data_IF_067196258344
#
_entry.id   IF_067196258344
#
_cell.length_a   1.000
_cell.length_b   1.000
_cell.length_c   1.000
_cell.angle_alpha   90.00
_cell.angle_beta   90.00
_cell.angle_gamma   90.00
#
_symmetry.space_group_name_H-M   'P 1'
#
loop_
_entity.id
_entity.type
_entity.pdbx_description
1 polymer ?
#
# COMPACT_ATOMS: atom_id res chain seq x y z
N UNK A 1 31.02 53.29 -41.71
CA UNK A 1 29.75 52.33 -41.30
C UNK A 1 28.73 53.48 -40.71
N UNK A 2 27.75 53.65 -41.96
CA UNK A 2 26.50 54.18 -41.81
C UNK A 2 25.28 54.19 -40.39
N UNK A 3 24.54 55.14 -40.64
CA UNK A 3 23.52 54.94 -39.21
C UNK A 3 23.13 54.00 -39.10
N UNK A 4 22.34 53.35 -40.39
CA UNK A 4 21.61 52.63 -40.25
C UNK A 4 22.54 50.99 -40.38
N UNK A 5 23.70 51.10 -40.30
CA UNK A 5 24.14 49.62 -40.53
C UNK A 5 23.92 49.35 -39.13
N UNK A 6 24.73 50.41 -38.30
CA UNK A 6 24.46 50.49 -36.27
C UNK A 6 23.12 49.67 -35.96
N UNK A 7 22.06 50.81 -36.69
CA UNK A 7 20.79 50.09 -36.27
C UNK A 7 20.57 48.26 -36.24
N UNK A 8 20.77 48.30 -37.61
CA UNK A 8 20.42 46.96 -38.17
C UNK A 8 21.64 45.66 -36.96
N UNK A 9 22.71 46.32 -36.53
CA UNK A 9 23.72 45.41 -35.89
C UNK A 9 22.77 45.21 -34.41
N UNK A 10 22.47 46.38 -34.27
CA UNK A 10 21.65 46.55 -32.82
C UNK A 10 20.24 45.43 -32.66
N UNK A 11 19.60 45.55 -33.35
CA UNK A 11 18.00 44.88 -33.67
C UNK A 11 18.75 43.49 -33.89
N UNK A 12 19.32 43.07 -34.35
CA UNK A 12 19.98 41.44 -34.45
C UNK A 12 20.77 40.87 -33.09
N UNK A 13 21.19 41.82 -32.31
CA UNK A 13 21.78 41.89 -31.17
C UNK A 13 20.69 41.53 -30.33
N UNK A 14 19.48 42.42 -30.75
CA UNK A 14 18.43 42.43 -29.41
C UNK A 14 17.37 41.30 -29.67
N UNK A 15 17.34 40.70 -31.02
CA UNK A 15 16.80 39.77 -31.21
C UNK A 15 17.60 38.20 -30.98
N UNK A 16 19.00 38.45 -31.09
CA UNK A 16 19.74 37.06 -30.07
C UNK A 16 19.33 37.15 -28.58
N UNK A 17 19.45 38.23 -27.76
CA UNK A 17 19.56 37.90 -26.52
C UNK A 17 17.99 37.73 -25.84
N UNK A 18 16.61 38.03 -26.65
CA UNK A 18 15.52 37.68 -26.62
C UNK A 18 15.21 36.30 -27.13
N UNK A 19 16.17 35.82 -27.64
CA UNK A 19 16.12 34.65 -28.44
C UNK A 19 16.33 33.66 -27.17
N UNK A 20 17.49 33.95 -26.96
CA UNK A 20 18.47 33.28 -25.44
C UNK A 20 17.45 33.29 -24.48
N UNK A 21 17.34 34.93 -23.91
CA UNK A 21 16.12 34.48 -22.65
C UNK A 21 15.35 33.74 -22.95
N UNK A 22 14.52 33.92 -24.25
CA UNK A 22 12.97 32.70 -24.16
C UNK A 22 13.29 31.58 -24.08
N UNK A 23 14.79 31.28 -25.15
CA UNK A 23 15.01 29.78 -25.12
C UNK A 23 15.54 29.44 -23.36
N UNK A 24 16.12 29.94 -22.63
CA UNK A 24 16.82 29.44 -21.75
C UNK A 24 15.18 29.14 -20.68
N UNK A 25 14.04 30.34 -20.79
CA UNK A 25 12.80 29.72 -20.14
C UNK A 25 12.12 28.46 -20.14
N UNK A 26 12.64 28.64 -21.53
CA UNK A 26 11.80 27.22 -21.86
C UNK A 26 12.42 25.82 -21.35
N UNK A 27 13.79 26.09 -21.50
CA UNK A 27 14.74 25.03 -20.83
C UNK A 27 14.85 24.73 -19.61
N UNK A 28 14.63 25.88 -18.48
CA UNK A 28 14.16 26.20 -17.33
C UNK A 28 12.74 25.13 -16.55
N UNK A 29 11.88 25.73 -17.62
CA UNK A 29 10.07 24.90 -17.62
C UNK A 29 10.30 23.22 -17.88
N UNK A 30 11.19 22.95 -18.97
CA UNK A 30 11.48 21.31 -19.42
C UNK A 30 11.68 20.67 -18.19
N UNK A 31 13.18 21.45 -17.04
CA UNK A 31 13.52 20.65 -16.55
C UNK A 31 12.30 20.42 -15.16
N UNK A 32 12.07 21.59 -14.73
CA UNK A 32 10.42 21.67 -13.93
C UNK A 32 9.89 20.17 -14.31
N UNK A 33 9.53 20.37 -15.32
CA UNK A 33 8.57 19.07 -15.72
C UNK A 33 8.94 17.95 -16.04
N UNK A 34 10.44 17.82 -15.84
CA UNK A 34 11.26 16.66 -15.82
C UNK A 34 10.79 16.12 -14.61
N UNK A 35 11.51 17.06 -13.71
CA UNK A 35 11.28 16.63 -11.85
C UNK A 35 10.36 16.63 -11.62
N UNK A 36 8.75 17.56 -11.90
CA UNK A 36 8.12 16.43 -11.83
C UNK A 36 7.39 15.49 -11.88
N UNK A 37 7.16 14.93 -13.08
CA UNK A 37 6.79 13.81 -13.30
C UNK A 37 8.18 12.91 -12.59
N UNK A 38 9.11 13.06 -12.32
CA UNK A 38 10.11 12.06 -11.74
C UNK A 38 9.51 11.75 -10.77
N UNK A 39 9.06 12.78 -9.77
CA UNK A 39 8.49 12.87 -8.52
C UNK A 39 6.99 12.08 -8.49
N UNK A 40 6.12 12.20 -9.15
CA UNK A 40 4.69 11.74 -9.18
C UNK A 40 5.18 10.08 -9.94
N UNK A 41 6.15 9.78 -11.03
CA UNK A 41 6.21 8.56 -11.38
C UNK A 41 6.68 7.48 -9.92
N UNK A 42 7.46 8.19 -9.30
CA UNK A 42 8.07 7.48 -8.23
C UNK A 42 7.30 7.38 -6.93
N UNK A 43 6.61 8.96 -6.72
CA UNK A 43 5.57 8.71 -5.35
C UNK A 43 4.42 8.38 -5.73
N UNK A 44 3.42 8.16 -6.60
CA UNK A 44 2.21 8.03 -7.00
C UNK A 44 1.69 6.19 -6.24
N UNK A 45 3.35 5.37 -6.18
CA UNK A 45 3.14 3.90 -6.00
C UNK A 45 2.82 4.38 -4.16
N UNK A 46 2.72 5.18 -3.70
CA UNK A 46 2.96 5.33 -2.16
C UNK A 46 1.50 5.73 -2.08
N UNK A 47 0.36 6.32 -3.17
CA UNK A 47 -0.94 6.41 -2.40
C UNK A 47 -1.63 4.83 -2.77
N UNK A 48 -0.86 4.24 -3.38
CA UNK A 48 -1.50 2.81 -3.71
C UNK A 48 -1.34 1.75 -2.67
N UNK A 49 -1.99 1.26 -1.60
CA UNK A 49 -1.93 0.12 -0.90
C UNK A 49 -2.38 -1.71 -1.73
N UNK A 50 -1.32 -2.70 -1.73
CA UNK A 50 -1.52 -3.81 -1.99
C UNK A 50 -2.69 -4.54 -0.77
N UNK A 51 -3.63 -5.15 -1.01
CA UNK A 51 -4.99 -5.71 -0.78
C UNK A 51 -4.94 -6.99 -1.06
N UNK A 52 -5.58 -8.36 0.19
CA UNK A 52 -5.13 -9.68 -0.22
C UNK A 52 -6.73 -9.86 -0.13
N UNK A 53 -7.41 -10.67 -1.03
CA UNK A 53 -8.91 -10.86 -0.65
C UNK A 53 -9.05 -12.47 -0.13
N UNK A 54 -9.44 -12.35 1.40
CA UNK A 54 -9.60 -12.98 2.03
C UNK A 54 -11.17 -13.84 2.57
N UNK A 55 -11.58 -15.05 2.34
CA UNK A 55 -12.60 -15.44 2.92
C UNK A 55 -12.65 -15.73 4.60
N UNK A 56 -12.85 -14.28 5.18
CA UNK A 56 -13.10 -14.88 6.87
C UNK A 56 -14.41 -15.43 7.46
N UNK A 57 -14.02 -15.90 8.30
CA UNK A 57 -15.13 -16.65 8.82
C UNK A 57 -15.45 -16.28 10.68
N UNK A 58 -16.52 -15.55 10.95
CA UNK A 58 -16.68 -14.86 12.15
C UNK A 58 -17.40 -16.11 13.08
N UNK A 59 -16.16 -16.81 13.62
CA UNK A 59 -16.39 -18.07 14.29
C UNK A 59 -17.22 -17.34 16.04
N UNK A 60 -18.53 -18.50 16.20
CA UNK A 60 -19.11 -17.48 17.66
C UNK A 60 -18.15 -18.23 18.76
N UNK A 61 -17.51 -18.66 18.57
CA UNK A 61 -16.60 -19.98 19.58
C UNK A 61 -15.05 -18.92 19.89
N UNK A 62 -14.57 -18.21 18.69
CA UNK A 62 -13.63 -17.58 18.93
C UNK A 62 -13.70 -15.86 19.32
N UNK A 63 -14.87 -15.56 18.83
CA UNK A 63 -15.02 -13.90 19.15
C UNK A 63 -15.75 -13.69 20.25
N UNK A 64 -16.02 -14.50 21.28
CA UNK A 64 -16.77 -14.27 22.66
C UNK A 64 -18.14 -13.90 22.32
N UNK A 65 -18.62 -13.03 21.39
CA UNK A 65 -19.35 -11.63 21.18
C UNK A 65 -20.51 -12.70 21.42
N UNK A 66 -21.61 -11.82 21.80
CA UNK A 66 -23.62 -12.49 21.20
C UNK A 66 -23.75 -11.50 20.01
N UNK A 67 -24.89 -12.17 18.78
CA UNK A 67 -25.42 -11.17 18.64
C UNK A 67 -25.94 -10.30 18.64
N UNK A 68 -25.63 -8.74 18.02
CA UNK A 68 -26.34 -7.51 18.73
C UNK A 68 -25.44 -6.62 19.80
N UNK A 69 -24.06 -7.67 20.10
CA UNK A 69 -23.21 -6.43 21.03
C UNK A 69 -23.22 -5.11 21.08
N UNK A 70 -22.86 -4.39 21.59
CA UNK A 70 -22.92 -3.43 21.84
C UNK A 70 -21.52 -2.67 21.04
N UNK A 71 -21.30 -2.24 20.87
CA UNK A 71 -19.61 -0.81 19.45
C UNK A 71 -19.01 -1.27 20.91
N UNK A 72 -19.13 -1.18 22.23
CA UNK A 72 -17.70 -0.85 23.39
C UNK A 72 -17.49 -2.50 23.60
N UNK A 73 -18.29 -3.52 23.41
CA UNK A 73 -18.07 -4.50 23.62
C UNK A 73 -17.25 -5.40 22.17
N UNK A 74 -17.64 -4.48 20.68
CA UNK A 74 -17.03 -5.26 20.33
C UNK A 74 -15.53 -4.53 19.88
N UNK A 75 -15.28 -3.34 20.48
CA UNK A 75 -14.10 -2.77 20.06
C UNK A 75 -13.03 -3.47 21.51
N UNK A 76 -13.89 -3.76 22.44
CA UNK A 76 -12.98 -4.41 23.39
C UNK A 76 -12.71 -6.00 23.39
N UNK A 77 -13.08 -6.34 21.95
CA UNK A 77 -13.19 -7.85 22.15
C UNK A 77 -11.75 -8.29 20.92
N UNK A 78 -11.04 -9.42 21.21
CA UNK A 78 -9.79 -10.08 20.51
C UNK A 78 -10.49 -10.63 18.79
N UNK A 79 -10.03 -10.12 17.92
CA UNK A 79 -10.08 -10.64 16.85
C UNK A 79 -8.91 -11.07 15.93
N UNK A 80 -8.13 -11.11 17.11
CA UNK A 80 -6.83 -11.72 16.25
C UNK A 80 -6.44 -13.26 16.27
N UNK A 81 -7.38 -14.26 17.21
CA UNK A 81 -7.78 -15.12 16.70
C UNK A 81 -8.19 -15.41 15.48
N UNK A 82 -9.52 -14.54 15.32
CA UNK A 82 -9.92 -15.14 14.06
C UNK A 82 -8.95 -14.57 13.18
N UNK A 83 -8.51 -14.29 12.63
CA UNK A 83 -7.15 -13.52 11.82
C UNK A 83 -6.48 -14.94 11.48
N UNK A 84 -6.20 -14.98 12.60
CA UNK A 84 -5.12 -16.64 12.24
C UNK A 84 -5.80 -17.44 12.05
N UNK A 85 -6.89 -17.90 12.32
CA UNK A 85 -7.37 -19.04 12.07
C UNK A 85 -8.02 -18.63 10.76
N UNK A 86 -8.54 -17.52 10.31
CA UNK A 86 -8.88 -17.60 8.62
C UNK A 86 -7.84 -17.86 7.93
N UNK A 87 -6.27 -17.87 8.13
CA UNK A 87 -5.19 -17.82 7.50
C UNK A 87 -4.73 -19.00 7.18
N UNK A 88 -4.91 -19.89 8.71
CA UNK A 88 -4.21 -21.43 8.96
C UNK A 88 -5.50 -22.28 8.50
N UNK A 89 -6.94 -22.07 8.30
CA UNK A 89 -7.42 -22.60 7.72
C UNK A 89 -7.78 -22.71 5.90
N UNK A 90 -7.28 -21.39 5.91
CA UNK A 90 -7.17 -21.40 4.20
C UNK A 90 -5.72 -21.82 3.30
N UNK A 91 -4.45 -22.14 4.58
CA UNK A 91 -3.66 -22.30 4.06
C UNK A 91 -2.25 -23.20 4.81
N UNK A 92 -2.54 -24.18 5.07
CA UNK A 92 -1.99 -24.71 6.07
C UNK A 92 -0.71 -25.09 5.66
N UNK A 93 0.08 -25.02 7.44
CA UNK A 93 1.36 -24.80 7.24
C UNK A 93 1.55 -26.13 8.22
N UNK A 94 3.18 -26.26 8.16
CA UNK A 94 4.10 -27.27 8.38
C UNK A 94 4.09 -27.60 9.63
N UNK A 95 4.70 -25.87 10.03
CA UNK A 95 5.62 -25.47 10.74
C UNK A 95 5.41 -24.35 11.56
N UNK A 96 5.75 -24.21 12.40
CA UNK A 96 5.57 -22.79 12.95
C UNK A 96 6.52 -21.81 12.20
N UNK A 97 7.74 -21.49 11.69
CA UNK A 97 8.02 -20.95 10.83
C UNK A 97 7.11 -20.62 9.37
N UNK A 98 6.47 -21.42 9.21
CA UNK A 98 5.62 -21.46 7.68
C UNK A 98 3.96 -20.38 8.72
N UNK A 99 3.75 -20.85 9.26
CA UNK A 99 2.81 -20.13 10.24
C UNK A 99 2.97 -18.98 10.77
N UNK A 100 3.97 -18.27 11.44
CA UNK A 100 4.89 -17.05 10.94
C UNK A 100 4.87 -16.24 10.01
N UNK A 101 4.98 -17.40 8.94
CA UNK A 101 5.83 -16.69 7.54
C UNK A 101 4.56 -16.03 6.78
N UNK A 102 3.07 -17.27 7.27
CA UNK A 102 2.21 -16.87 6.60
C UNK A 102 1.15 -15.80 7.57
N UNK A 103 1.28 -15.12 8.52
CA UNK A 103 1.03 -14.53 9.41
C UNK A 103 1.42 -12.46 8.99
N UNK A 104 3.09 -13.01 8.39
CA UNK A 104 3.91 -12.17 7.82
C UNK A 104 2.84 -11.22 6.55
N UNK A 105 2.68 -12.10 6.20
CA UNK A 105 1.72 -11.53 4.57
C UNK A 105 0.75 -10.65 4.83
N UNK A 106 0.33 -10.29 5.93
CA UNK A 106 -0.58 -9.36 6.55
C UNK A 106 0.06 -8.36 7.24
N UNK A 107 -0.45 -7.23 7.46
CA UNK A 107 -0.10 -5.92 8.27
C UNK A 107 -0.19 -6.26 9.77
N UNK A 108 -0.33 -6.05 10.64
CA UNK A 108 -0.59 -6.13 12.33
C UNK A 108 -2.22 -5.15 11.95
N UNK A 109 -2.74 -4.32 10.90
CA UNK A 109 -4.15 -3.75 11.06
C UNK A 109 -5.35 -4.78 10.65
N UNK A 110 -4.61 -5.68 9.93
CA UNK A 110 -5.20 -6.92 9.82
C UNK A 110 -6.59 -6.98 10.53
N UNK A 111 -6.41 -7.62 11.78
CA UNK A 111 -7.43 -7.12 12.97
C UNK A 111 -8.26 -5.97 13.18
N UNK A 112 -7.86 -5.52 12.73
CA UNK A 112 -8.61 -3.72 12.79
C UNK A 112 -9.61 -3.74 11.69
N UNK A 113 -9.16 -4.16 10.52
CA UNK A 113 -10.00 -4.15 9.14
C UNK A 113 -10.71 -5.59 9.61
N UNK A 114 -10.94 -6.55 10.11
CA UNK A 114 -12.14 -7.74 10.48
C UNK A 114 -12.53 -7.38 11.23
N UNK A 115 -12.27 -6.63 12.61
CA UNK A 115 -13.01 -5.75 13.51
C UNK A 115 -13.78 -4.90 12.86
N UNK A 116 -13.42 -3.92 12.52
CA UNK A 116 -14.41 -3.00 11.38
C UNK A 116 -15.48 -3.24 10.75
N UNK A 117 -14.76 -4.18 9.60
CA UNK A 117 -16.09 -5.19 9.28
C UNK A 117 -17.38 -5.79 9.53
N UNK A 118 -16.71 -6.11 10.89
CA UNK A 118 -17.45 -6.36 12.03
C UNK A 118 -18.82 -5.24 12.74
N UNK A 119 -18.24 -4.03 12.61
CA UNK A 119 -18.38 -2.89 13.47
C UNK A 119 -19.72 -2.37 12.33
N UNK A 120 -19.40 -2.16 11.20
CA UNK A 120 -20.45 -2.17 9.76
C UNK A 120 -21.74 -3.23 9.75
N UNK A 121 -21.20 -4.87 10.25
CA UNK A 121 -22.20 -5.79 10.16
C UNK A 121 -21.97 -6.38 11.09
N UNK A 122 -22.90 -6.19 12.72
CA UNK A 122 -23.05 -7.24 13.77
C UNK A 122 -23.98 -8.42 13.77
N UNK A 123 -24.31 -8.76 12.19
CA UNK A 123 -25.00 -10.05 11.99
C UNK A 123 -23.70 -10.93 11.17
N UNK A 124 -22.75 -10.93 11.25
CA UNK A 124 -21.85 -11.80 10.85
C UNK A 124 -21.12 -12.95 11.33
N UNK A 125 -21.79 -13.02 12.70
CA UNK A 125 -21.84 -14.20 13.55
C UNK A 125 -21.93 -15.44 12.86
N UNK A 126 -20.81 -16.68 12.80
CA UNK A 126 -21.08 -17.86 11.74
C UNK A 126 -21.04 -17.95 10.54
N UNK A 127 -21.03 -16.27 10.32
CA UNK A 127 -20.75 -16.36 8.49
C UNK A 127 -19.52 -16.25 7.94
N UNK A 128 -19.50 -16.61 6.63
CA UNK A 128 -18.07 -16.04 6.01
C UNK A 128 -18.31 -14.88 5.00
N UNK A 129 -17.33 -13.92 4.68
CA UNK A 129 -17.32 -13.30 3.96
C UNK A 129 -16.03 -12.72 3.31
N UNK A 130 -16.26 -12.45 1.87
CA UNK A 130 -14.80 -11.67 1.45
C UNK A 130 -14.70 -10.33 1.69
N UNK A 131 -13.00 -10.27 2.82
CA UNK A 131 -12.86 -9.13 3.27
C UNK A 131 -11.32 -8.88 2.44
N UNK A 132 -11.01 -7.59 1.63
CA UNK A 132 -9.79 -6.95 1.41
C UNK A 132 -8.81 -6.67 2.26
N UNK A 133 -8.01 -7.29 2.73
CA UNK A 133 -7.41 -7.54 4.01
C UNK A 133 -5.57 -6.52 3.36
N UNK A 134 -5.21 -5.87 4.03
CA UNK A 134 -4.05 -5.19 3.73
C UNK A 134 -3.03 -6.05 3.48
N UNK A 135 -2.17 -6.17 2.52
CA UNK A 135 -1.08 -7.10 2.88
C UNK A 135 0.23 -6.19 3.52
N UNK A 136 1.35 -7.05 4.03
CA UNK A 136 2.43 -6.38 4.77
C UNK A 136 3.54 -5.36 3.69
N UNK A 137 4.05 -4.74 4.15
CA UNK A 137 4.82 -4.17 3.85
C UNK A 137 6.01 -4.47 2.53
N UNK A 138 6.37 -5.81 2.74
CA UNK A 138 7.12 -6.67 2.02
C UNK A 138 6.24 -7.31 1.25
N UNK A 139 5.38 -7.75 1.45
CA UNK A 139 4.05 -8.26 -0.24
C UNK A 139 3.67 -6.63 -0.90
N UNK A 140 3.65 -5.70 -0.32
CA UNK A 140 3.19 -4.56 -1.28
C UNK A 140 4.47 -4.15 -2.26
N UNK A 141 6.10 -3.97 -1.70
CA UNK A 141 6.97 -3.97 -2.15
C UNK A 141 6.96 -5.06 -3.21
N UNK A 142 6.81 -6.23 -2.92
CA UNK A 142 7.09 -7.09 -3.99
C UNK A 142 6.07 -6.53 -4.86
N UNK A 143 4.84 -6.46 -5.01
CA UNK A 143 3.72 -6.46 -5.70
C UNK A 143 3.62 -5.21 -6.72
N UNK A 144 4.61 -4.16 -5.98
CA UNK A 144 4.58 -3.32 -6.81
C UNK A 144 6.11 -3.34 -7.53
N UNK A 145 6.64 -4.44 -7.45
CA UNK A 145 7.99 -5.22 -8.40
C UNK A 145 9.32 -3.66 -7.44
N UNK A 146 8.88 -3.66 -6.55
CA UNK A 146 10.55 -2.71 -5.65
C UNK A 146 11.39 -3.62 -5.33
N UNK A 147 11.22 -4.89 -5.08
CA UNK A 147 11.74 -6.20 -4.85
C UNK A 147 11.90 -6.90 -5.74
N UNK A 148 13.18 -7.36 -6.12
CA UNK A 148 13.58 -8.80 -6.78
C UNK A 148 13.68 -9.62 -6.20
N UNK A 149 12.56 -10.50 -7.65
CA UNK A 149 12.51 -12.35 -6.60
C UNK A 149 13.74 -13.06 -6.88
N UNK A 150 14.78 -12.44 -7.80
CA UNK A 150 15.63 -13.58 -8.24
C UNK A 150 16.74 -13.87 -7.06
N UNK A 151 16.96 -13.05 -6.33
CA UNK A 151 17.67 -13.37 -4.96
C UNK A 151 17.67 -14.51 -3.99
N UNK A 152 18.50 -15.16 -3.76
CA UNK A 152 18.30 -15.87 -3.05
C UNK A 152 17.98 -15.84 -1.94
N UNK A 153 17.47 -16.97 -1.15
CA UNK A 153 16.23 -16.50 -0.08
C UNK A 153 16.64 -16.10 1.43
N UNK A 154 18.24 -15.84 1.58
CA UNK A 154 19.22 -15.42 2.64
C UNK A 154 19.10 -14.02 1.96
N UNK A 155 18.96 -13.36 1.35
CA UNK A 155 18.84 -12.34 0.63
C UNK A 155 17.94 -11.64 0.50
N UNK A 156 16.95 -12.25 0.44
CA UNK A 156 15.47 -11.48 0.24
C UNK A 156 15.00 -11.34 1.91
N UNK A 157 14.10 -10.66 1.90
CA UNK A 157 13.28 -10.33 2.89
C UNK A 157 11.90 -11.40 3.02
N UNK A 158 11.70 -11.64 2.26
CA UNK A 158 10.29 -12.89 1.91
C UNK A 158 11.00 -14.43 1.75
N UNK A 159 10.28 -15.38 1.82
CA UNK A 159 10.96 -16.60 2.13
C UNK A 159 10.27 -17.39 0.84
N UNK A 160 10.89 -18.35 0.41
CA UNK A 160 10.19 -19.22 -0.35
C UNK A 160 8.85 -19.48 -0.21
N UNK A 161 8.49 -20.26 0.98
CA UNK A 161 7.08 -20.19 1.47
C UNK A 161 6.05 -19.53 0.95
N UNK A 162 6.66 -17.74 1.34
CA UNK A 162 5.79 -16.63 1.69
C UNK A 162 5.73 -15.94 0.11
N UNK A 163 6.56 -16.11 -0.78
CA UNK A 163 6.50 -16.70 -1.98
C UNK A 163 5.55 -17.32 -3.02
N UNK A 164 5.83 -18.64 -3.01
CA UNK A 164 4.73 -19.52 -3.15
C UNK A 164 3.19 -19.40 -2.82
N UNK A 165 2.83 -18.76 -1.74
CA UNK A 165 1.53 -18.20 -1.15
C UNK A 165 0.99 -17.11 -1.87
N UNK A 166 2.06 -15.99 -2.18
CA UNK A 166 1.82 -14.88 -2.87
C UNK A 166 1.73 -14.97 -4.45
N UNK A 167 2.40 -16.33 -5.11
CA UNK A 167 2.17 -16.75 -5.97
C UNK A 167 0.43 -17.14 -6.67
N UNK A 168 0.11 -17.63 -5.49
CA UNK A 168 -1.09 -18.50 -5.24
C UNK A 168 -2.14 -17.24 -5.31
N UNK A 169 -1.61 -16.41 -4.71
CA UNK A 169 -2.85 -14.96 -4.98
C UNK A 169 -2.87 -14.31 -5.68
N UNK A 170 -2.04 -14.38 -6.65
CA UNK A 170 -1.73 -13.84 -7.96
C UNK A 170 -2.43 -14.32 -8.95
N UNK A 171 -2.06 -15.65 -9.35
CA UNK A 171 -2.74 -17.11 -9.72
C UNK A 171 -4.31 -16.72 -9.76
N UNK A 172 -4.77 -16.61 -8.34
CA UNK A 172 -5.88 -16.79 -7.98
C UNK A 172 -7.01 -15.46 -8.15
N UNK A 173 -6.47 -14.41 -8.24
CA UNK A 173 -6.66 -12.87 -8.29
C UNK A 173 -7.49 -12.88 -7.45
N UNK A 174 -6.49 -12.92 -6.11
CA UNK A 174 -6.44 -12.59 -4.96
C UNK A 174 -6.60 -11.43 -4.67
N UNK A 175 -5.00 -10.82 -5.12
CA UNK A 175 -4.29 -9.91 -4.77
C UNK A 175 -4.43 -8.34 -5.73
N UNK A 176 -4.69 -7.32 -5.30
CA UNK A 176 -5.00 -6.16 -6.48
C UNK A 176 -4.35 -4.72 -5.36
N UNK A 177 -4.66 -3.65 -6.18
CA UNK A 177 -4.05 -3.01 -5.61
C UNK A 177 -5.35 -1.30 -5.25
N UNK A 178 -5.39 -0.99 -4.26
CA UNK A 178 -6.65 0.06 -3.91
C UNK A 178 -5.40 1.00 -3.51
N UNK A 179 -6.42 2.30 -3.60
CA UNK A 179 -5.92 3.39 -2.93
C UNK A 179 -6.10 3.43 -1.78
N UNK A 180 -4.99 4.30 -1.03
CA UNK A 180 -4.81 4.43 0.36
C UNK A 180 -5.18 5.68 0.84
N UNK A 181 -6.55 5.30 1.28
CA UNK A 181 -7.44 6.27 1.46
C UNK A 181 -6.69 7.08 3.11
N UNK A 182 -6.36 6.12 3.83
CA UNK A 182 -5.62 6.18 5.55
C UNK A 182 -4.65 7.93 5.21
N UNK A 183 -4.26 7.49 4.18
CA UNK A 183 -3.18 8.92 3.77
C UNK A 183 -3.44 9.74 3.91
N UNK A 184 -4.82 10.51 3.82
CA UNK A 184 -5.79 11.38 3.88
C UNK A 184 -6.46 11.82 5.02
N UNK A 185 -7.12 10.60 5.50
CA UNK A 185 -8.41 10.48 6.92
C UNK A 185 -7.51 10.24 8.15
N UNK A 186 -6.37 9.86 8.30
CA UNK A 186 -5.86 9.12 9.47
C UNK A 186 -4.59 10.18 9.76
N UNK A 187 -4.71 11.09 10.82
CA UNK A 187 -3.80 11.89 11.18
C UNK A 187 -2.92 10.68 12.02
N UNK A 188 -1.27 11.31 12.06
CA UNK A 188 0.13 10.26 12.20
C UNK A 188 0.03 10.16 13.78
N UNK A 189 -1.12 9.51 14.56
CA UNK A 189 -1.16 10.20 16.39
C UNK A 189 -1.19 8.87 17.06
N UNK A 190 -1.06 7.47 16.33
CA UNK A 190 -1.48 6.36 17.07
C UNK A 190 -0.71 6.14 17.77
N UNK A 191 0.77 5.62 17.51
CA UNK A 191 1.99 5.44 17.76
C UNK A 191 1.98 6.00 19.65
N UNK A 192 1.48 7.48 19.67
CA UNK A 192 1.77 8.57 20.75
C UNK A 192 1.02 7.97 22.15
N UNK A 193 0.23 7.48 21.62
CA UNK A 193 -0.85 7.49 22.76
C UNK A 193 -0.67 6.23 23.40
N UNK A 194 0.39 5.19 23.36
CA UNK A 194 0.84 4.27 24.12
C UNK A 194 1.75 4.93 25.27
N UNK A 195 2.37 5.94 25.21
CA UNK A 195 3.25 6.18 25.77
C UNK A 195 3.04 7.78 27.22
N UNK A 196 1.33 7.45 27.11
CA UNK A 196 1.08 8.49 28.66
C UNK A 196 0.50 7.45 29.90
#
# INVERSE_FOLDING_TARGET
>A
MTKEERLKKRHRAEKRFRFYGLSSIVVALLFVIILVNNIFSKGSSAFMKTVINVEVFFDPELIEIKNGATEDEILSADFFDITIETLLKSYPTKNIDEEDGLIDLFTTDAEIEIKKAFLDNNNLIGKKINLEITASDDIDQLHKGNYPRDLPEDRRRISNFQLEIYDNFVESNKIDKNFNNYFFNNGDSRDCLLYT
#
